data_IF_138504773109
#
_entry.id   IF_138504773109
#
_cell.length_a   1.000
_cell.length_b   1.000
_cell.length_c   1.000
_cell.angle_alpha   90.00
_cell.angle_beta   90.00
_cell.angle_gamma   90.00
#
_symmetry.space_group_name_H-M   'P 1'
#
loop_
_entity.id
_entity.type
_entity.pdbx_description
1 polymer ?
#
# COMPACT_ATOMS: atom_id res chain seq x y z
N UNK A 1 -4.80 -17.01 12.97
CA UNK A 1 -3.34 -16.70 13.30
C UNK A 1 -2.99 -15.29 12.59
N UNK A 2 -2.53 -14.10 12.76
CA UNK A 2 -1.98 -13.52 12.10
C UNK A 2 -0.77 -13.77 10.97
N UNK A 3 -0.79 -13.92 10.05
CA UNK A 3 0.64 -14.22 9.21
C UNK A 3 1.45 -12.68 9.47
N UNK A 4 2.13 -12.94 10.05
CA UNK A 4 3.42 -11.94 10.22
C UNK A 4 4.89 -12.63 10.19
N UNK A 5 5.82 -12.20 9.41
CA UNK A 5 7.12 -12.73 9.62
C UNK A 5 8.07 -11.46 8.30
N UNK A 6 9.52 -12.31 8.63
CA UNK A 6 10.55 -11.88 8.04
C UNK A 6 10.94 -12.05 6.15
N UNK A 7 10.72 -11.33 5.43
CA UNK A 7 11.39 -11.67 3.78
C UNK A 7 12.24 -11.39 3.64
N UNK A 8 13.05 -12.94 3.60
CA UNK A 8 14.52 -12.57 3.04
C UNK A 8 14.84 -12.62 1.37
N UNK A 9 15.01 -11.51 0.31
CA UNK A 9 15.20 -11.43 -0.88
C UNK A 9 16.10 -12.05 -1.47
N UNK A 10 15.83 -12.77 -2.41
CA UNK A 10 16.64 -13.28 -3.61
C UNK A 10 17.58 -12.61 -4.30
N UNK A 11 17.07 -11.10 -4.75
CA UNK A 11 17.84 -10.24 -4.93
C UNK A 11 17.66 -9.04 -4.30
N UNK A 12 18.53 -9.16 -3.45
CA UNK A 12 18.73 -7.84 -2.24
C UNK A 12 19.22 -6.68 -2.88
N UNK A 13 19.77 -6.68 -4.22
CA UNK A 13 19.94 -5.62 -4.72
C UNK A 13 18.93 -4.82 -5.12
N UNK A 14 17.79 -5.40 -5.93
CA UNK A 14 16.56 -4.36 -5.97
C UNK A 14 15.96 -4.06 -4.94
N UNK A 15 16.47 -4.08 -3.60
CA UNK A 15 15.58 -3.58 -2.52
C UNK A 15 15.62 -2.43 -2.42
N UNK A 16 15.07 -1.25 -1.85
CA UNK A 16 15.27 0.30 -1.53
C UNK A 16 15.25 0.58 -0.32
N UNK A 17 15.98 0.01 0.63
CA UNK A 17 16.18 -0.55 2.57
C UNK A 17 17.03 -1.05 2.83
N UNK A 18 16.98 -1.43 4.05
CA UNK A 18 17.52 -2.20 4.81
C UNK A 18 17.09 -4.26 3.98
N UNK A 19 17.49 -4.95 3.34
CA UNK A 19 17.25 -6.09 2.71
C UNK A 19 17.39 -7.17 3.68
N UNK A 20 18.24 -6.95 4.81
CA UNK A 20 17.84 -7.55 5.93
C UNK A 20 16.96 -7.79 6.98
N UNK A 21 16.08 -6.76 7.16
CA UNK A 21 14.70 -6.64 7.79
C UNK A 21 13.75 -6.41 7.13
N UNK A 22 13.40 -7.03 6.10
CA UNK A 22 12.23 -6.77 5.72
C UNK A 22 10.56 -7.65 6.20
N UNK A 23 9.89 -6.70 6.62
CA UNK A 23 9.06 -7.14 7.48
C UNK A 23 7.22 -7.51 6.55
N UNK A 24 6.34 -8.46 6.36
CA UNK A 24 5.65 -8.37 5.90
C UNK A 24 4.38 -8.97 7.40
N UNK A 25 3.19 -7.77 6.97
CA UNK A 25 1.95 -7.92 7.98
C UNK A 25 0.96 -9.07 7.84
N UNK A 26 0.95 -9.56 6.58
CA UNK A 26 -0.25 -10.21 5.79
C UNK A 26 0.50 -10.82 4.90
N UNK A 27 0.12 -12.31 3.92
CA UNK A 27 0.23 -12.97 3.28
C UNK A 27 0.06 -12.32 1.84
N UNK A 28 -0.50 -11.65 1.69
CA UNK A 28 -0.72 -9.91 0.37
C UNK A 28 0.18 -10.30 0.29
N UNK A 29 1.00 -8.87 1.20
CA UNK A 29 1.90 -8.61 1.49
C UNK A 29 3.28 -9.57 0.96
N UNK A 30 3.14 -10.77 1.66
CA UNK A 30 4.49 -11.32 1.53
C UNK A 30 4.57 -11.82 -0.30
N UNK A 31 3.01 -11.87 -0.57
CA UNK A 31 3.36 -12.50 -2.18
C UNK A 31 3.58 -11.55 -3.20
N UNK A 32 3.11 -9.77 -2.44
CA UNK A 32 3.16 -8.75 -3.50
C UNK A 32 5.10 -8.86 -3.16
N UNK A 33 5.52 -9.02 -1.93
CA UNK A 33 7.70 -8.60 -2.07
C UNK A 33 7.80 -9.93 -3.19
N UNK A 34 7.66 -11.14 -2.91
CA UNK A 34 7.86 -12.18 -3.62
C UNK A 34 7.36 -11.72 -5.25
N UNK A 35 6.54 -11.44 -5.92
CA UNK A 35 6.39 -10.99 -7.23
C UNK A 35 7.78 -9.56 -7.38
N UNK A 36 7.92 -8.50 -6.46
CA UNK A 36 8.73 -7.39 -6.84
C UNK A 36 10.22 -7.85 -6.61
N UNK A 37 10.29 -9.07 -5.69
CA UNK A 37 11.54 -9.52 -5.82
C UNK A 37 12.14 -10.25 -7.16
N UNK A 38 11.36 -11.16 -7.61
CA UNK A 38 11.50 -11.90 -8.55
C UNK A 38 11.17 -11.77 -10.04
N UNK A 39 10.16 -10.78 -10.07
CA UNK A 39 9.95 -10.32 -11.52
C UNK A 39 11.17 -9.36 -12.07
N UNK A 40 11.67 -9.47 -13.15
CA UNK A 40 12.61 -8.65 -13.71
C UNK A 40 12.60 -7.22 -14.11
N UNK A 41 11.23 -7.20 -14.83
CA UNK A 41 10.52 -5.82 -14.95
C UNK A 41 10.44 -4.78 -13.81
N UNK A 42 10.37 -5.51 -12.68
CA UNK A 42 11.03 -4.67 -11.33
C UNK A 42 12.21 -4.34 -11.21
N UNK A 43 12.23 -3.38 -11.20
CA UNK A 43 14.02 -2.27 -10.67
C UNK A 43 14.35 -2.21 -9.81
N UNK A 44 13.44 -1.40 -9.42
CA UNK A 44 13.65 -1.58 -7.42
C UNK A 44 12.06 -1.07 -6.77
N UNK A 45 12.78 -1.73 -5.81
CA UNK A 45 11.34 -1.65 -4.63
C UNK A 45 12.05 -1.86 -3.27
N UNK A 46 10.41 -1.31 -2.37
CA UNK A 46 10.92 -0.97 -0.95
C UNK A 46 9.58 -1.36 -0.06
N UNK A 47 9.32 -1.74 1.36
CA UNK A 47 8.37 -1.45 1.81
C UNK A 47 8.19 -0.47 2.96
N UNK A 48 7.37 0.05 3.05
CA UNK A 48 7.13 0.90 4.06
C UNK A 48 8.06 2.45 4.41
N UNK A 49 8.80 2.43 3.65
CA UNK A 49 10.19 3.34 3.80
C UNK A 49 10.13 4.92 3.64
N UNK A 50 8.57 5.40 2.78
CA UNK A 50 7.53 6.64 2.40
C UNK A 50 7.07 6.85 3.77
N UNK A 51 7.46 8.56 4.57
CA UNK A 51 6.74 8.72 5.27
C UNK A 51 5.45 10.18 4.43
N UNK A 52 4.51 9.69 4.51
CA UNK A 52 3.73 10.80 3.69
C UNK A 52 2.85 11.95 4.57
N UNK A 53 2.58 13.20 5.14
CA UNK A 53 1.85 13.45 6.27
C UNK A 53 0.74 14.15 5.41
N UNK A 54 -0.15 13.33 6.13
CA UNK A 54 -1.65 13.42 5.84
C UNK A 54 -2.11 14.11 7.12
N UNK A 55 -3.26 14.89 6.81
CA UNK A 55 -4.64 15.42 7.54
C UNK A 55 -5.06 14.74 8.01
N UNK A 56 -5.25 14.13 9.31
CA UNK A 56 -6.46 13.00 9.65
C UNK A 56 -7.52 13.60 10.03
N UNK A 57 -9.08 13.93 9.23
CA UNK A 57 -10.17 13.84 9.44
C UNK A 57 -11.30 13.50 10.92
N UNK A 58 -10.48 13.01 11.76
CA UNK A 58 -11.30 12.56 13.09
C UNK A 58 -10.40 13.45 14.01
N UNK A 59 -9.22 14.04 13.75
CA UNK A 59 -9.05 14.87 15.38
C UNK A 59 -8.16 16.29 14.47
N UNK A 60 -8.19 16.37 13.05
CA UNK A 60 -7.29 17.47 12.25
C UNK A 60 -6.45 17.76 12.63
N UNK A 61 -5.38 16.71 12.71
CA UNK A 61 -3.97 16.95 13.22
C UNK A 61 -3.49 15.94 12.23
N UNK A 62 -2.26 16.63 11.90
CA UNK A 62 -0.97 16.10 10.53
C UNK A 62 -0.30 14.43 11.30
N UNK A 63 -0.23 13.66 10.67
CA UNK A 63 0.09 11.93 11.01
C UNK A 63 0.69 11.91 9.93
N UNK A 64 1.51 10.61 10.18
CA UNK A 64 2.37 9.68 9.29
C UNK A 64 1.71 9.18 8.55
N UNK A 65 1.19 8.51 7.27
CA UNK A 65 0.90 7.32 6.77
C UNK A 65 2.35 7.28 5.48
N UNK A 66 2.31 5.35 6.01
CA UNK A 66 3.59 4.99 5.16
C UNK A 66 2.66 4.20 4.49
N UNK A 67 2.61 4.46 3.04
CA UNK A 67 2.00 2.97 1.88
C UNK A 67 2.74 1.97 1.89
N UNK A 68 2.53 0.59 1.98
CA UNK A 68 2.77 -0.50 2.04
C UNK A 68 4.04 -0.64 0.90
N UNK A 69 3.96 -0.20 -0.29
CA UNK A 69 5.25 0.00 -1.01
C UNK A 69 5.54 0.73 -2.12
N UNK A 70 6.76 0.95 -2.50
CA UNK A 70 7.43 1.71 -3.27
C UNK A 70 7.72 0.18 -4.18
N UNK A 71 7.85 0.87 -5.88
CA UNK A 71 8.34 -0.17 -6.64
C UNK A 71 8.77 1.02 -8.05
N UNK A 72 9.50 0.60 -8.30
CA UNK A 72 9.80 1.38 -10.23
C UNK A 72 10.40 0.14 -10.90
N UNK A 73 9.46 0.36 -11.61
CA UNK A 73 9.05 -0.72 -12.67
C UNK A 73 9.39 -0.02 -14.53
N UNK A 74 10.13 -1.34 -15.23
CA UNK A 74 9.96 -1.17 -16.67
C UNK A 74 8.49 -1.90 -17.43
N UNK A 75 7.57 -0.54 -17.45
CA UNK A 75 7.05 -1.65 -18.26
C UNK A 75 6.95 -1.95 -20.02
N UNK A 76 6.17 -3.12 -20.47
CA UNK A 76 6.41 -3.41 -21.76
C UNK A 76 6.35 -2.34 -23.23
N UNK A 77 5.90 -1.25 -23.04
CA UNK A 77 6.57 -0.31 -23.41
C UNK A 77 7.72 0.26 -23.55
N UNK A 78 8.65 -0.21 -22.89
CA UNK A 78 10.44 0.27 -22.21
C UNK A 78 10.20 1.75 -21.40
N UNK A 79 9.03 1.82 -20.96
CA UNK A 79 9.11 3.46 -20.33
C UNK A 79 9.43 2.68 -18.89
N UNK A 80 9.60 3.38 -18.03
CA UNK A 80 10.05 3.43 -16.44
C UNK A 80 9.05 4.15 -15.94
N UNK A 81 8.15 3.39 -14.78
CA UNK A 81 7.63 4.39 -14.46
C UNK A 81 7.33 3.69 -12.57
N UNK A 82 7.54 4.71 -11.75
CA UNK A 82 7.01 4.88 -10.26
C UNK A 82 5.95 4.57 -9.90
N UNK A 83 5.29 3.78 -8.71
CA UNK A 83 4.34 3.46 -8.11
C UNK A 83 5.06 3.34 -6.44
N UNK A 84 3.73 4.21 -5.99
CA UNK A 84 3.25 3.87 -4.37
C UNK A 84 1.84 2.85 -4.67
N UNK A 85 2.27 1.54 -3.74
CA UNK A 85 1.57 0.42 -3.71
C UNK A 85 0.68 0.81 -2.51
N UNK A 86 -0.54 0.66 -1.82
CA UNK A 86 -1.17 0.45 -1.16
C UNK A 86 -2.04 -1.51 -1.33
N UNK A 87 -1.44 -2.23 -0.41
CA UNK A 87 -2.33 -3.82 -0.43
C UNK A 87 -3.68 -3.64 0.88
N UNK A 88 -4.69 -3.81 0.10
CA UNK A 88 -6.09 -3.80 0.88
C UNK A 88 -7.06 -4.89 0.31
N UNK A 89 -8.04 -5.29 1.63
CA UNK A 89 -9.12 -5.98 0.94
C UNK A 89 -9.87 -5.13 0.54
N UNK A 90 -10.59 -5.49 -0.91
CA UNK A 90 -11.81 -4.93 -1.53
C UNK A 90 -12.63 -4.19 -0.81
N UNK A 91 -12.53 -5.06 0.25
CA UNK A 91 -14.14 -5.04 1.23
C UNK A 91 -13.70 -3.77 1.78
N UNK A 92 -12.45 -3.67 2.33
CA UNK A 92 -12.03 -2.15 3.12
C UNK A 92 -11.55 -0.98 1.96
N UNK A 93 -11.85 -0.75 0.57
CA UNK A 93 -11.71 0.21 -0.35
C UNK A 93 -13.06 0.76 -0.71
N UNK A 94 -14.06 0.19 -0.29
CA UNK A 94 -15.61 0.32 -0.24
C UNK A 94 -16.19 1.46 0.90
N UNK A 95 -16.62 2.57 0.66
CA UNK A 95 -17.69 2.58 1.24
C UNK A 95 -19.00 2.01 2.21
N UNK A 96 -18.47 2.31 3.65
CA UNK A 96 -19.55 1.63 4.54
C UNK A 96 -21.08 1.42 4.48
N UNK A 97 -21.95 0.85 3.65
CA UNK A 97 -23.14 0.57 3.80
C UNK A 97 -23.97 1.02 4.77
N UNK A 98 -25.01 2.44 4.40
CA UNK A 98 -25.72 2.94 5.51
C UNK A 98 -26.71 1.69 6.32
N UNK A 99 -26.48 1.29 7.46
CA UNK A 99 -27.58 0.59 8.04
C UNK A 99 -28.52 0.85 8.66
N UNK A 100 -29.88 0.22 8.58
CA UNK A 100 -30.82 0.81 9.10
C UNK A 100 -30.63 1.36 10.17
N UNK A 101 -30.03 0.62 11.57
CA UNK A 101 -29.54 1.31 12.83
C UNK A 101 -27.74 1.26 12.93
N UNK A 102 -27.54 3.33 12.91
CA UNK A 102 -25.95 3.09 13.01
C UNK A 102 -25.84 2.62 14.42
N UNK A 103 -25.25 1.62 14.04
CA UNK A 103 -24.44 0.50 15.53
C UNK A 103 -23.05 1.78 15.61
N UNK A 104 -21.79 1.42 16.91
CA UNK A 104 -20.73 1.52 17.38
C UNK A 104 -19.74 1.09 16.32
N UNK A 105 -20.14 -0.16 15.42
CA UNK A 105 -19.17 -0.65 14.63
C UNK A 105 -19.23 -0.28 13.13
N UNK A 106 -20.76 0.20 12.99
CA UNK A 106 -20.89 1.30 11.44
C UNK A 106 -19.90 2.59 11.64
N UNK A 107 -20.18 3.46 12.87
CA UNK A 107 -19.23 4.37 12.91
C UNK A 107 -17.57 4.57 13.19
N UNK A 108 -17.14 3.24 13.54
CA UNK A 108 -16.24 2.91 13.50
C UNK A 108 -15.44 2.68 12.00
N UNK A 109 -16.34 1.87 11.41
CA UNK A 109 -16.01 1.25 9.88
C UNK A 109 -16.08 2.94 8.72
N UNK A 110 -16.55 3.86 8.95
CA UNK A 110 -16.89 5.21 8.07
C UNK A 110 -15.85 6.14 8.99
N UNK A 111 -15.22 5.43 10.25
CA UNK A 111 -14.29 6.55 10.47
C UNK A 111 -12.69 6.26 9.59
N UNK A 112 -12.83 5.03 9.87
CA UNK A 112 -11.85 4.33 9.22
C UNK A 112 -11.29 4.75 7.42
N UNK A 113 -12.86 4.49 7.43
CA UNK A 113 -12.72 4.92 6.17
C UNK A 113 -12.42 6.44 5.45
N UNK A 114 -12.80 6.94 6.37
CA UNK A 114 -12.70 8.44 5.92
C UNK A 114 -10.90 8.34 6.17
N UNK A 115 -10.75 8.36 7.12
CA UNK A 115 -9.35 8.19 7.31
C UNK A 115 -8.15 7.29 6.39
N UNK A 116 -8.65 6.20 5.76
CA UNK A 116 -7.88 5.91 4.57
C UNK A 116 -8.36 6.59 3.24
N UNK A 117 -9.12 7.61 3.18
CA UNK A 117 -9.33 8.06 2.08
C UNK A 117 -8.53 9.78 2.28
N UNK A 118 -8.28 9.88 3.85
CA UNK A 118 -7.58 10.81 3.25
C UNK A 118 -5.89 10.78 2.89
N UNK A 119 -5.37 9.32 3.82
CA UNK A 119 -4.23 8.82 3.17
C UNK A 119 -3.87 8.86 2.12
N UNK A 120 -4.94 8.04 1.52
CA UNK A 120 -4.81 8.01 -0.21
C UNK A 120 -4.69 9.19 -0.94
N UNK A 121 -5.79 10.18 -0.88
CA UNK A 121 -5.25 11.28 -1.32
C UNK A 121 -3.86 12.17 -1.02
N UNK A 122 -3.01 12.00 0.22
CA UNK A 122 -2.11 12.66 0.58
C UNK A 122 -0.98 11.46 -0.29
N UNK A 123 -1.24 10.08 -0.46
CA UNK A 123 -0.39 9.34 -1.60
C UNK A 123 -0.83 10.11 -2.91
N UNK A 124 -1.98 10.40 -3.22
CA UNK A 124 -1.70 10.60 -5.05
C UNK A 124 -1.51 11.66 -4.77
N UNK A 125 -1.83 12.99 -4.56
CA UNK A 125 -1.10 13.83 -4.43
C UNK A 125 0.52 14.37 -4.85
N UNK A 126 1.18 13.34 -3.59
CA UNK A 126 2.49 13.20 -3.95
C UNK A 126 3.64 12.41 -4.61
N UNK A 127 2.37 11.62 -5.47
CA UNK A 127 2.99 11.09 -6.21
C UNK A 127 2.43 11.60 -7.92
N UNK A 128 1.35 12.62 -8.07
CA UNK A 128 1.41 13.86 -9.25
C UNK A 128 2.30 14.60 -9.15
N UNK A 129 2.59 15.68 -7.80
CA UNK A 129 3.87 16.15 -8.17
C UNK A 129 4.96 15.40 -8.60
N UNK A 130 5.21 13.97 -8.58
CA UNK A 130 6.67 13.98 -9.09
C UNK A 130 6.44 12.64 -10.27
N UNK A 131 5.24 12.81 -11.02
CA UNK A 131 5.06 11.92 -12.26
C UNK A 131 5.02 10.31 -11.85
N UNK A 132 4.67 10.28 -10.58
CA UNK A 132 4.73 8.77 -9.91
C UNK A 132 3.21 8.80 -10.05
N UNK A 133 2.88 6.98 -9.88
CA UNK A 133 1.38 7.21 -9.70
C UNK A 133 0.94 6.00 -8.16
N UNK A 134 -0.14 6.39 -7.62
CA UNK A 134 -0.44 5.92 -6.79
C UNK A 134 -1.51 4.43 -6.74
N UNK A 135 -1.98 3.51 -6.35
CA UNK A 135 -2.50 2.56 -6.56
C UNK A 135 -2.80 1.44 -5.42
N UNK A 136 -4.03 1.09 -5.59
CA UNK A 136 -4.47 -0.08 -4.39
C UNK A 136 -4.90 -0.94 -5.04
N UNK A 137 -3.93 -2.28 -4.31
CA UNK A 137 -4.29 -3.36 -4.66
C UNK A 137 -4.64 -4.29 -3.79
N UNK A 138 -5.71 -5.31 -4.23
CA UNK A 138 -6.67 -5.92 -3.94
C UNK A 138 -6.49 -7.24 -3.97
N UNK A 139 -7.22 -8.45 -3.71
CA UNK A 139 -7.07 -9.75 -3.79
C UNK A 139 -7.58 -9.79 -5.44
N UNK A 140 -7.57 -9.06 -6.27
CA UNK A 140 -8.58 -8.88 -7.54
C UNK A 140 -6.87 -8.80 -8.03
N UNK A 141 -6.01 -7.91 -7.71
CA UNK A 141 -4.76 -7.23 -8.91
C UNK A 141 -3.69 -8.43 -8.36
N UNK A 142 -3.66 -9.05 -6.93
CA UNK A 142 -2.90 -10.26 -6.62
C UNK A 142 -3.02 -11.51 -7.00
N UNK A 143 -4.44 -11.85 -7.84
CA UNK A 143 -4.73 -12.95 -8.37
C UNK A 143 -4.90 -14.23 -6.77
N UNK A 144 -5.81 -13.56 -6.36
CA UNK A 144 -6.12 -14.21 -4.84
C UNK A 144 -7.44 -14.90 -5.05
N UNK A 145 -7.83 -15.93 -5.21
CA UNK A 145 -9.59 -16.35 -5.24
C UNK A 145 -9.63 -16.59 -4.04
#
# INVERSE_FOLDING_TARGET
MSYKGKYYPSYPRKYKGDPTNIIYRSLWERKFMVYCDKNDKILEWGSEEIALPYRSPVDNRVHRYFPDFYIKVQENTGRIKTYLIEVKPLKQTQKPKKPKRQTKNYLREVYEYAKNQAKWKAATEFCDDRLWEFKVMTEKELGIK
#
